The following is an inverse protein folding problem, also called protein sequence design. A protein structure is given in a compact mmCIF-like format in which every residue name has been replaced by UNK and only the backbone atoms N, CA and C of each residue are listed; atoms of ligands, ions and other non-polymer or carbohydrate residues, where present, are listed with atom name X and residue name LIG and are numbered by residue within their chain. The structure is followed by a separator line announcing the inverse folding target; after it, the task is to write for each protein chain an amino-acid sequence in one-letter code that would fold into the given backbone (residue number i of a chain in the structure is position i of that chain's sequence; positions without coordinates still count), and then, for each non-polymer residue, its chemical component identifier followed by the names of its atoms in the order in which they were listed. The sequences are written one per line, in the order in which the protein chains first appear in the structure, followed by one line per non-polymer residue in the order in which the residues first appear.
data_IF_133822782414
#
_entry.id   IF_133822782414
#
_cell.length_a   1.000
_cell.length_b   1.000
_cell.length_c   1.000
_cell.angle_alpha   90.00
_cell.angle_beta   90.00
_cell.angle_gamma   90.00
#
_symmetry.space_group_name_H-M   'P 1'
#
loop_
_entity.id
_entity.type
_entity.pdbx_description
1 polymer ?
#
# COMPACT_ATOMS: atom_id res chain seq x y z
N UNK A 1 37.14 7.50 15.50
CA UNK A 1 36.80 6.49 14.72
C UNK A 1 36.60 5.75 16.33
N UNK A 2 35.62 4.72 16.09
CA UNK A 2 35.04 3.92 17.20
C UNK A 2 35.82 2.58 17.05
N UNK A 3 36.29 2.02 17.94
CA UNK A 3 36.91 0.76 17.58
C UNK A 3 36.24 -0.68 17.97
N UNK A 4 35.75 -1.76 17.40
CA UNK A 4 35.10 -2.75 17.33
C UNK A 4 35.67 -3.21 19.25
N UNK A 5 34.69 -4.20 19.96
CA UNK A 5 35.25 -4.75 21.00
C UNK A 5 36.13 -5.80 21.01
N UNK A 6 36.71 -5.87 20.07
CA UNK A 6 38.07 -6.86 19.87
C UNK A 6 39.39 -5.89 19.82
N UNK A 7 38.92 -4.23 19.39
CA UNK A 7 39.76 -3.25 19.49
C UNK A 7 40.17 -3.29 18.07
N UNK A 8 39.95 -3.63 16.88
CA UNK A 8 40.01 -3.44 15.24
C UNK A 8 39.03 -2.20 15.40
N UNK A 9 39.54 -1.44 13.90
CA UNK A 9 39.16 -0.01 13.41
C UNK A 9 37.66 -0.62 12.94
N UNK A 10 36.31 0.37 13.28
CA UNK A 10 34.85 0.40 13.85
C UNK A 10 34.86 0.71 12.02
N UNK A 11 34.11 0.12 10.77
CA UNK A 11 33.48 0.70 9.57
C UNK A 11 32.73 1.64 9.86
N UNK A 12 32.74 2.63 9.02
CA UNK A 12 31.73 3.62 9.11
C UNK A 12 29.70 3.28 8.90
N UNK A 13 29.31 3.31 9.51
CA UNK A 13 27.80 2.53 9.60
C UNK A 13 27.57 1.56 10.91
N UNK A 14 28.85 1.15 11.49
CA UNK A 14 28.62 -0.21 12.99
C UNK A 14 28.08 0.57 13.73
N UNK A 15 27.24 0.42 14.77
CA UNK A 15 26.54 0.89 15.74
C UNK A 15 26.28 -0.46 16.51
N UNK A 16 26.35 -0.74 17.52
CA UNK A 16 26.26 -2.02 18.51
C UNK A 16 24.08 -1.49 18.76
N UNK A 17 23.81 -2.67 18.71
CA UNK A 17 22.79 -3.07 19.00
C UNK A 17 21.46 -2.42 17.70
N UNK A 18 22.32 -1.65 16.71
CA UNK A 18 21.37 -1.09 16.05
C UNK A 18 20.91 -2.45 14.61
N UNK A 19 20.04 -2.26 13.93
CA UNK A 19 19.85 -3.42 12.84
C UNK A 19 20.53 -3.30 12.10
N UNK A 20 21.00 -4.44 11.12
CA UNK A 20 21.40 -4.86 10.18
C UNK A 20 20.78 -4.50 8.85
N UNK A 21 21.20 -3.47 8.00
CA UNK A 21 20.38 -3.46 6.80
C UNK A 21 21.49 -3.75 5.25
N UNK A 22 20.39 -4.58 4.82
CA UNK A 22 20.57 -5.60 3.62
C UNK A 22 20.30 -4.75 2.54
N UNK A 23 21.00 -4.78 1.26
CA UNK A 23 20.76 -4.36 0.01
C UNK A 23 21.12 -5.66 -1.44
N UNK A 24 20.17 -5.75 -2.04
CA UNK A 24 20.68 -6.73 -3.33
C UNK A 24 20.67 -5.37 -4.16
N UNK A 25 22.05 -6.16 -4.94
CA UNK A 25 22.34 -5.87 -6.61
C UNK A 25 21.97 -6.36 -7.50
N UNK A 26 21.03 -5.63 -8.38
CA UNK A 26 20.49 -6.37 -9.16
C UNK A 26 21.36 -6.07 -10.84
N UNK A 27 22.34 -6.83 -11.03
CA UNK A 27 23.09 -6.84 -12.08
C UNK A 27 22.33 -6.31 -13.21
N UNK A 28 21.46 -6.95 -13.78
CA UNK A 28 20.65 -6.77 -15.19
C UNK A 28 20.32 -5.22 -15.54
N UNK A 29 20.20 -4.64 -14.09
CA UNK A 29 19.07 -3.68 -14.20
C UNK A 29 20.07 -2.59 -13.53
N UNK A 30 21.58 -3.04 -13.07
CA UNK A 30 22.57 -1.55 -12.19
C UNK A 30 21.78 -0.78 -11.23
N UNK A 31 21.26 -1.43 -10.49
CA UNK A 31 20.13 -1.03 -9.44
C UNK A 31 20.28 -1.58 -7.96
N UNK A 32 20.39 -0.97 -6.92
CA UNK A 32 20.51 -1.48 -5.71
C UNK A 32 19.50 -1.30 -4.79
N UNK A 33 18.47 -2.64 -4.47
CA UNK A 33 17.24 -2.63 -3.80
C UNK A 33 17.96 -3.06 -2.19
N UNK A 34 16.79 -2.29 -1.24
CA UNK A 34 16.85 -2.48 0.40
C UNK A 34 16.38 -4.03 -0.11
N UNK A 35 16.70 -4.86 1.38
CA UNK A 35 15.91 -6.36 1.38
C UNK A 35 16.22 -6.66 2.94
N UNK A 36 14.78 -7.38 2.75
CA UNK A 36 14.43 -7.72 4.26
C UNK A 36 15.00 -9.17 4.71
N UNK A 37 15.68 -9.19 6.08
CA UNK A 37 16.25 -10.64 6.18
C UNK A 37 15.26 -11.16 7.13
N UNK A 38 15.20 -12.78 7.11
CA UNK A 38 15.09 -13.48 7.54
C UNK A 38 16.09 -14.49 8.56
N UNK A 39 16.05 -14.37 9.77
CA UNK A 39 17.05 -15.19 10.76
C UNK A 39 16.87 -16.26 10.87
N UNK A 40 17.48 -17.60 11.24
CA UNK A 40 17.82 -18.16 11.38
C UNK A 40 18.76 -18.34 12.75
N UNK A 41 19.06 -17.68 13.22
CA UNK A 41 20.28 -16.95 14.66
C UNK A 41 20.17 -15.54 14.57
N UNK A 42 20.51 -15.58 15.44
CA UNK A 42 20.87 -13.58 16.39
C UNK A 42 19.34 -13.07 16.18
N UNK A 43 19.27 -11.92 16.50
CA UNK A 43 18.37 -10.61 16.77
C UNK A 43 18.81 -9.93 15.11
N UNK A 44 19.95 -10.16 14.25
CA UNK A 44 19.77 -9.00 12.97
C UNK A 44 20.49 -7.74 13.73
N UNK A 45 21.07 -8.32 14.15
CA UNK A 45 21.36 -6.26 15.47
C UNK A 45 23.34 -6.76 14.77
N UNK A 46 23.89 -5.07 15.17
CA UNK A 46 25.70 -5.33 15.07
C UNK A 46 25.31 -5.58 16.41
N UNK A 47 26.50 -6.60 16.82
CA UNK A 47 26.95 -6.93 18.00
C UNK A 47 26.40 -8.09 18.45
N UNK A 48 25.88 -9.23 17.81
CA UNK A 48 25.21 -10.25 18.00
C UNK A 48 26.93 -11.20 17.82
N UNK A 49 26.64 -12.07 18.28
CA UNK A 49 28.10 -13.39 18.46
C UNK A 49 27.77 -13.76 17.18
N UNK A 50 26.85 -14.00 16.64
CA UNK A 50 25.89 -15.00 15.64
C UNK A 50 25.26 -14.61 14.81
N UNK A 51 24.90 -13.80 13.34
CA UNK A 51 23.98 -13.35 12.78
C UNK A 51 24.15 -14.55 11.90
N UNK A 52 22.71 -15.29 11.45
CA UNK A 52 22.68 -15.95 10.53
C UNK A 52 21.43 -16.18 9.65
N UNK A 53 21.52 -15.45 8.44
CA UNK A 53 20.19 -15.39 7.85
C UNK A 53 19.54 -16.36 6.76
N UNK A 54 18.66 -16.79 6.76
CA UNK A 54 18.03 -17.92 6.69
C UNK A 54 17.02 -17.63 4.67
N UNK A 55 16.68 -16.54 4.54
CA UNK A 55 16.19 -15.55 3.63
C UNK A 55 16.46 -14.36 3.46
N UNK A 56 17.13 -13.73 2.17
CA UNK A 56 17.36 -12.76 1.83
C UNK A 56 16.24 -12.17 0.74
N UNK A 57 14.80 -11.71 1.29
CA UNK A 57 14.26 -10.81 0.34
C UNK A 57 14.66 -9.37 -0.33
N UNK A 58 14.75 -9.22 -1.15
CA UNK A 58 14.59 -7.68 -2.21
C UNK A 58 13.41 -7.08 -1.72
N UNK A 59 13.55 -6.22 -1.51
CA UNK A 59 12.15 -5.01 -1.67
C UNK A 59 12.61 -4.03 -2.67
N UNK A 60 10.73 -4.38 -3.20
CA UNK A 60 10.61 -3.21 -4.19
C UNK A 60 10.09 -2.51 -4.62
N UNK A 61 10.42 -0.83 -4.43
CA UNK A 61 9.20 0.07 -4.43
C UNK A 61 8.87 -0.11 -6.65
N UNK A 62 7.38 0.59 -6.26
CA UNK A 62 6.49 0.57 -7.30
C UNK A 62 6.30 1.69 -7.32
N UNK A 63 5.90 2.06 -8.46
CA UNK A 63 5.54 3.56 -9.04
C UNK A 63 3.94 2.94 -9.40
N UNK A 64 2.92 3.65 -8.43
CA UNK A 64 1.35 3.98 -8.47
C UNK A 64 1.05 5.37 -9.28
N UNK A 65 0.36 5.20 -10.29
CA UNK A 65 -0.19 5.87 -11.09
C UNK A 65 -2.11 6.13 -10.98
N UNK A 66 -1.98 7.62 -10.38
CA UNK A 66 -3.85 7.55 -10.30
C UNK A 66 -4.12 8.89 -11.34
N UNK A 67 -5.04 8.53 -12.22
CA UNK A 67 -6.21 9.22 -13.13
C UNK A 67 -6.70 10.14 -12.19
N UNK A 68 -6.87 11.86 -12.51
CA UNK A 68 -7.90 12.85 -11.63
C UNK A 68 -8.64 12.94 -13.25
N UNK A 69 -9.89 13.00 -12.94
CA UNK A 69 -10.56 13.54 -13.82
C UNK A 69 -11.15 15.22 -13.42
N UNK A 70 -11.31 16.04 -14.17
CA UNK A 70 -11.25 17.73 -14.07
C UNK A 70 -12.63 17.49 -13.50
N UNK A 71 -13.33 18.74 -12.98
CA UNK A 71 -14.74 19.42 -12.91
C UNK A 71 -15.54 17.67 -11.80
N UNK A 72 -14.79 16.83 -11.60
CA UNK A 72 -15.60 15.94 -10.75
C UNK A 72 -14.83 15.50 -9.25
N UNK A 73 -15.60 15.23 -8.70
CA UNK A 73 -14.94 14.65 -7.70
C UNK A 73 -14.25 13.20 -7.42
N UNK A 74 -13.15 13.22 -7.43
CA UNK A 74 -12.26 11.76 -7.32
C UNK A 74 -11.95 10.90 -6.08
N UNK A 75 -12.64 9.12 -5.94
CA UNK A 75 -12.24 9.38 -4.67
C UNK A 75 -11.55 8.31 -5.18
N UNK A 76 -10.23 8.38 -4.87
CA UNK A 76 -8.47 7.87 -5.11
C UNK A 76 -8.36 6.90 -3.50
N UNK A 77 -7.26 5.93 -3.95
CA UNK A 77 -6.41 5.16 -3.08
C UNK A 77 -5.36 4.78 -3.27
N UNK A 78 -4.50 4.42 -2.33
CA UNK A 78 -3.20 4.02 -2.39
C UNK A 78 -3.10 2.69 -2.10
N UNK A 79 -2.39 1.94 -2.92
CA UNK A 79 -1.83 0.65 -2.56
C UNK A 79 -0.60 0.15 -2.72
N UNK A 80 0.42 1.54 -2.42
CA UNK A 80 1.74 1.80 -1.94
C UNK A 80 1.90 2.11 -1.03
N UNK A 81 2.58 1.91 -0.03
CA UNK A 81 3.11 2.84 1.16
C UNK A 81 4.42 3.66 0.47
N UNK A 82 4.38 4.65 0.26
CA UNK A 82 5.65 6.11 0.18
C UNK A 82 6.48 6.41 1.81
N UNK A 83 7.75 6.58 1.42
CA UNK A 83 8.22 6.79 2.87
C UNK A 83 8.18 8.80 2.99
N UNK A 84 7.74 9.48 2.14
CA UNK A 84 7.18 10.61 1.91
C UNK A 84 5.28 10.88 1.68
N UNK A 85 4.47 10.79 3.37
CA UNK A 85 3.26 11.22 3.31
C UNK A 85 2.75 12.43 3.65
N UNK A 86 3.88 13.05 3.40
CA UNK A 86 2.92 14.74 3.39
C UNK A 86 1.80 15.05 2.30
N UNK A 87 1.00 15.33 2.76
CA UNK A 87 0.01 15.99 1.58
C UNK A 87 0.49 16.55 0.66
N UNK A 88 0.93 17.87 0.92
CA UNK A 88 1.07 18.82 0.29
C UNK A 88 2.78 17.95 -0.94
N UNK A 89 3.41 17.42 -0.15
CA UNK A 89 4.39 16.50 -1.17
C UNK A 89 3.79 15.36 -2.84
N UNK A 90 2.56 15.27 -1.89
CA UNK A 90 1.71 13.96 -2.41
C UNK A 90 1.29 14.82 -3.75
N UNK A 91 0.94 15.75 -3.81
CA UNK A 91 -0.42 16.50 -4.51
C UNK A 91 0.55 17.38 -4.91
N UNK A 92 2.27 17.65 -4.88
CA UNK A 92 2.62 18.97 -5.29
C UNK A 92 2.60 19.25 -6.29
N UNK A 93 2.80 17.98 -7.43
CA UNK A 93 2.65 18.30 -9.16
C UNK A 93 1.06 18.85 -9.76
N UNK A 94 -0.34 18.55 -8.53
CA UNK A 94 -1.48 18.35 -8.90
C UNK A 94 -2.07 19.79 -8.17
N UNK A 95 -3.22 20.12 -9.53
CA UNK A 95 -3.49 22.20 -8.96
C UNK A 95 -4.59 21.54 -8.63
N UNK A 96 -4.48 20.69 -7.20
CA UNK A 96 -5.65 20.52 -5.94
C UNK A 96 -6.43 21.32 -5.94
N UNK A 97 -7.60 21.53 -5.93
CA UNK A 97 -8.59 22.55 -4.95
C UNK A 97 -9.14 22.18 -3.38
N UNK A 98 -9.39 20.94 -3.26
CA UNK A 98 -9.53 20.47 -1.87
C UNK A 98 -8.96 19.17 -2.20
N UNK A 99 -8.79 18.08 -1.01
CA UNK A 99 -8.36 17.02 -0.77
C UNK A 99 -9.08 16.73 0.50
N UNK A 100 -9.56 15.93 0.98
CA UNK A 100 -10.53 15.07 2.23
C UNK A 100 -10.51 13.66 2.42
N UNK A 101 -10.88 13.30 3.75
CA UNK A 101 -11.04 12.20 3.96
C UNK A 101 -12.26 12.01 5.04
N UNK A 102 -12.51 10.39 5.34
CA UNK A 102 -13.41 10.54 5.85
C UNK A 102 -13.45 11.18 7.50
N UNK A 103 -12.77 11.40 8.11
CA UNK A 103 -12.52 11.66 9.21
C UNK A 103 -12.82 13.75 9.33
N UNK A 104 -13.41 13.67 8.30
CA UNK A 104 -13.36 15.54 7.97
C UNK A 104 -12.45 15.95 7.55
N UNK A 105 -11.34 16.22 7.82
CA UNK A 105 -9.78 16.66 7.31
C UNK A 105 -10.13 16.97 6.02
N UNK A 106 -9.24 17.95 5.52
CA UNK A 106 -8.75 18.44 4.53
C UNK A 106 -7.53 19.34 4.17
N UNK A 107 -7.19 19.34 3.13
CA UNK A 107 -5.96 20.03 2.47
C UNK A 107 -6.81 20.83 1.48
N UNK A 108 -6.60 22.10 1.13
CA UNK A 108 -6.45 23.11 0.22
C UNK A 108 -5.77 23.96 -0.23
N UNK A 109 -4.73 23.62 -0.82
CA UNK A 109 -3.12 24.28 -0.76
C UNK A 109 -3.87 26.28 -1.03
N UNK A 110 -4.42 26.26 -2.00
CA UNK A 110 -4.92 27.90 -1.99
C UNK A 110 -5.33 28.77 -1.13
N UNK A 111 -6.05 28.23 -0.52
CA UNK A 111 -6.65 28.24 0.93
C UNK A 111 -5.08 29.05 2.18
N UNK A 112 -4.30 27.98 1.71
CA UNK A 112 -3.24 27.79 2.87
C UNK A 112 -3.94 27.05 4.05
N UNK A 113 -4.67 26.18 3.86
CA UNK A 113 -5.34 25.17 4.68
C UNK A 113 -4.75 23.80 4.67
N UNK A 114 -4.62 23.16 5.77
CA UNK A 114 -3.63 21.74 5.95
C UNK A 114 -4.17 21.02 6.89
N UNK A 115 -4.88 20.47 7.16
CA UNK A 115 -5.61 19.74 8.18
C UNK A 115 -5.44 18.15 8.35
N UNK A 116 -5.11 17.16 6.86
CA UNK A 116 -4.73 16.18 6.80
C UNK A 116 -3.53 15.85 7.32
N UNK A 117 -1.81 16.70 7.01
CA UNK A 117 -0.70 16.90 7.48
C UNK A 117 -0.25 16.15 6.55
N UNK A 118 -0.47 14.27 7.01
CA UNK A 118 0.10 13.23 6.27
C UNK A 118 -0.63 12.36 5.74
N UNK A 119 -0.95 11.37 4.51
CA UNK A 119 -1.32 10.81 3.95
C UNK A 119 -1.47 9.14 4.65
N UNK A 120 -2.54 8.52 5.43
CA UNK A 120 -2.87 7.41 5.78
C UNK A 120 -3.24 6.57 4.66
N UNK A 121 -2.34 5.99 4.30
CA UNK A 121 -2.10 5.23 3.01
C UNK A 121 -3.40 3.92 2.78
N UNK A 122 -3.38 3.54 4.24
CA UNK A 122 -4.84 2.78 3.94
C UNK A 122 -6.41 3.16 4.51
N UNK A 123 -6.82 4.10 3.58
CA UNK A 123 -7.65 5.37 3.71
C UNK A 123 -7.79 5.98 2.35
N UNK A 124 -8.79 6.19 1.70
CA UNK A 124 -8.88 6.55 0.39
C UNK A 124 -9.78 7.98 1.08
N UNK A 125 -9.51 8.81 -0.48
CA UNK A 125 -9.47 10.25 -0.56
C UNK A 125 -10.31 10.52 -1.49
N UNK A 126 -10.90 11.77 -1.19
CA UNK A 126 -11.86 12.60 -1.95
C UNK A 126 -11.00 13.54 -2.38
N UNK A 127 -10.64 14.14 -4.18
CA UNK A 127 -9.88 14.58 -4.50
C UNK A 127 -10.88 15.34 -5.83
N UNK A 128 -10.77 16.45 -5.50
CA UNK A 128 -11.20 17.97 -6.58
C UNK A 128 -10.41 18.70 -7.07
N UNK A 129 -10.05 18.72 -8.60
CA UNK A 129 -9.10 19.57 -9.11
C UNK A 129 -9.42 21.19 -9.44
N UNK A 130 -8.71 22.00 -9.57
CA UNK A 130 -9.16 23.40 -9.81
C UNK A 130 -8.57 23.32 -11.32
N UNK A 131 -9.40 23.81 -12.38
CA UNK A 131 -9.32 23.99 -13.19
C UNK A 131 -10.51 22.97 -14.53
N UNK A 132 -9.98 22.62 -15.71
CA UNK A 132 -10.83 22.07 -16.28
C UNK A 132 -9.54 20.77 -17.33
N UNK A 133 -8.68 20.57 -16.52
CA UNK A 133 -7.55 19.54 -17.46
C UNK A 133 -7.72 18.47 -16.29
N UNK A 134 -7.32 17.21 -16.82
CA UNK A 134 -7.14 15.82 -16.19
C UNK A 134 -5.68 16.09 -15.72
N UNK A 135 -5.34 15.13 -14.88
CA UNK A 135 -4.41 15.25 -14.09
C UNK A 135 -4.19 13.62 -13.61
N UNK A 136 -2.35 13.13 -13.36
CA UNK A 136 -2.02 12.49 -12.96
C UNK A 136 -1.46 12.50 -11.57
N UNK A 137 -1.56 11.78 -10.35
CA UNK A 137 -0.86 11.72 -8.89
C UNK A 137 -0.20 10.76 -9.62
N UNK A 138 1.37 10.23 -9.27
CA UNK A 138 2.38 9.31 -9.11
C UNK A 138 3.00 9.65 -7.98
N UNK A 139 2.77 8.13 -7.25
CA UNK A 139 3.41 7.93 -6.18
C UNK A 139 4.21 6.84 -6.05
N UNK A 140 5.76 6.99 -5.27
CA UNK A 140 6.91 5.96 -5.46
C UNK A 140 6.82 5.09 -3.94
N UNK A 141 6.26 4.05 -3.84
CA UNK A 141 6.90 3.24 -2.46
C UNK A 141 6.50 1.90 -2.79
N UNK A 142 6.53 1.31 -1.49
CA UNK A 142 6.36 -0.18 -1.52
C UNK A 142 4.94 -0.59 -1.46
N UNK A 143 4.65 -1.66 -1.78
CA UNK A 143 3.32 -2.49 -2.39
C UNK A 143 2.91 -2.80 -0.87
N UNK A 144 1.34 -2.46 -0.41
CA UNK A 144 0.97 -2.86 0.25
C UNK A 144 0.46 -4.22 0.75
N UNK A 145 1.26 -4.69 2.09
CA UNK A 145 0.90 -6.31 1.73
C UNK A 145 -0.16 -6.55 1.89
N UNK A 146 -0.64 -7.97 0.94
CA UNK A 146 -1.99 -8.19 0.83
C UNK A 146 -2.73 -9.14 1.63
N UNK A 147 -2.38 -9.23 2.93
CA UNK A 147 -2.54 -10.12 4.22
C UNK A 147 -2.96 -8.48 5.32
N UNK A 148 -2.70 -7.09 3.95
CA UNK A 148 -3.21 -5.91 5.29
C UNK A 148 -4.78 -6.08 6.07
N UNK A 149 -4.81 -5.82 6.96
CA UNK A 149 -6.20 -5.73 7.96
C UNK A 149 -6.73 -4.40 7.45
N UNK A 150 -8.19 -3.69 6.97
CA UNK A 150 -8.41 -2.89 7.04
C UNK A 150 -9.67 -3.05 8.00
N UNK A 151 -9.57 -1.71 8.88
CA UNK A 151 -10.75 -1.22 9.60
C UNK A 151 -11.47 -0.28 9.39
N UNK A 152 -12.88 -1.27 9.44
CA UNK A 152 -14.09 -0.16 9.16
C UNK A 152 -14.64 0.40 10.25
N UNK A 153 -15.39 1.36 10.70
CA UNK A 153 -15.85 1.65 11.87
C UNK A 153 -17.77 1.51 11.18
N UNK A 154 -18.23 1.37 12.36
CA UNK A 154 -20.00 1.16 12.16
C UNK A 154 -20.49 2.65 12.50
N UNK A 155 -21.10 2.48 12.49
CA UNK A 155 -22.24 3.97 11.96
C UNK A 155 -21.74 5.50 11.58
N UNK A 156 -20.57 5.16 10.51
CA UNK A 156 -20.38 5.81 9.91
C UNK A 156 -20.11 5.49 7.82
N UNK A 157 -19.92 6.17 7.64
CA UNK A 157 -19.22 5.99 5.95
C UNK A 157 -17.66 5.94 6.19
N UNK A 158 -16.78 5.37 6.07
CA UNK A 158 -15.53 5.20 5.48
C UNK A 158 -14.98 5.20 4.26
N UNK A 159 -14.19 5.95 3.80
CA UNK A 159 -13.60 6.14 2.84
C UNK A 159 -12.52 4.76 2.74
N UNK A 160 -12.20 4.15 2.30
CA UNK A 160 -11.49 2.92 2.38
C UNK A 160 -10.34 2.68 1.19
N UNK A 161 -9.52 2.21 1.43
CA UNK A 161 -7.75 1.93 0.34
C UNK A 161 -8.41 0.53 0.04
N UNK A 162 -8.08 0.52 -1.56
CA UNK A 162 -8.30 -0.69 -2.48
C UNK A 162 -6.64 -1.16 -2.10
N UNK A 163 -6.02 -2.19 -1.35
CA UNK A 163 -5.20 -2.61 -1.84
C UNK A 163 -4.55 -3.60 -2.06
N UNK A 164 -5.49 -4.81 -3.41
CA UNK A 164 -5.17 -5.80 -4.57
C UNK A 164 -4.64 -5.32 -5.75
N UNK A 165 -3.43 -5.59 -6.35
CA UNK A 165 -3.01 -4.86 -7.80
C UNK A 165 -3.70 -5.01 -8.54
N UNK A 166 -3.93 -5.81 -8.72
CA UNK A 166 -5.40 -6.12 -10.05
C UNK A 166 -7.09 -6.11 -9.37
N UNK A 167 -8.07 -5.83 -10.24
CA UNK A 167 -9.31 -5.22 -10.32
C UNK A 167 -10.26 -6.90 -9.67
N UNK A 168 -10.86 -6.73 -8.52
CA UNK A 168 -11.69 -8.18 -8.08
C UNK A 168 -13.22 -7.47 -8.27
N UNK A 169 -13.73 -8.47 -8.55
CA UNK A 169 -15.37 -8.31 -8.44
C UNK A 169 -15.45 -7.86 -7.05
N UNK A 170 -16.72 -7.38 -6.33
CA UNK A 170 -17.28 -6.32 -5.59
C UNK A 170 -17.57 -7.88 -4.41
N UNK A 171 -18.55 -8.98 -5.40
CA UNK A 171 -19.28 -9.45 -4.61
C UNK A 171 -18.38 -10.73 -4.30
N UNK A 172 -17.21 -11.10 -4.80
CA UNK A 172 -15.83 -11.93 -4.27
C UNK A 172 -15.26 -10.97 -2.95
N UNK A 173 -15.02 -10.19 -2.97
CA UNK A 173 -14.62 -8.98 -1.88
C UNK A 173 -15.22 -9.23 -1.25
N UNK A 174 -16.57 -9.07 -0.86
CA UNK A 174 -17.21 -9.11 0.14
C UNK A 174 -18.38 -10.28 0.63
N UNK A 175 -18.23 -11.73 0.01
CA UNK A 175 -18.23 -13.12 0.25
C UNK A 175 -18.07 -13.33 1.66
N UNK A 176 -19.16 -13.55 2.05
CA UNK A 176 -19.06 -14.29 3.49
C UNK A 176 -19.24 -12.98 4.27
N UNK A 177 -19.49 -11.61 3.90
CA UNK A 177 -19.96 -10.20 4.68
C UNK A 177 -21.11 -9.65 4.16
N UNK A 178 -21.71 -10.57 3.66
CA UNK A 178 -22.99 -9.62 3.15
C UNK A 178 -24.37 -9.06 4.22
N UNK A 179 -24.21 -10.06 4.90
CA UNK A 179 -25.12 -9.25 6.36
C UNK A 179 -24.04 -8.02 7.28
N UNK A 180 -22.88 -8.12 7.34
CA UNK A 180 -22.20 -7.25 7.87
C UNK A 180 -22.24 -5.41 6.91
N UNK A 181 -21.89 -5.65 5.42
CA UNK A 181 -21.96 -4.27 4.51
C UNK A 181 -23.05 -4.02 4.46
N UNK A 182 -23.60 -2.80 4.87
CA UNK A 182 -24.95 -2.09 3.89
C UNK A 182 -24.58 -1.79 2.50
N UNK A 183 -23.79 -1.19 2.38
CA UNK A 183 -23.79 -0.13 0.82
C UNK A 183 -21.83 -0.11 0.69
N UNK A 184 -21.30 -0.68 -0.40
CA UNK A 184 -20.46 -0.06 -0.72
C UNK A 184 -20.37 0.70 -2.28
N UNK A 185 -19.67 1.92 -2.87
CA UNK A 185 -20.09 2.95 -3.65
C UNK A 185 -19.07 3.66 -3.80
N UNK A 186 -18.59 3.78 -5.10
CA UNK A 186 -17.23 5.03 -5.78
C UNK A 186 -17.56 6.45 -6.44
N UNK A 187 -17.10 6.37 -6.83
CA UNK A 187 -17.00 8.24 -6.83
C UNK A 187 -18.27 8.26 -8.48
N UNK A 188 -18.17 7.42 -9.28
CA UNK A 188 -19.32 7.37 -10.18
C UNK A 188 -20.61 7.05 -10.37
N UNK A 189 -20.79 7.13 -8.71
CA UNK A 189 -22.11 6.36 -8.44
C UNK A 189 -22.58 5.35 -8.56
N UNK A 190 -21.57 4.18 -8.70
CA UNK A 190 -21.97 2.50 -8.41
C UNK A 190 -22.28 2.51 -7.17
N UNK A 191 -22.86 1.75 -6.74
CA UNK A 191 -22.57 0.79 -5.69
C UNK A 191 -23.29 -0.72 -5.51
N UNK A 192 -22.82 -1.25 -4.68
CA UNK A 192 -23.36 -2.60 -4.27
C UNK A 192 -23.85 -2.87 -3.22
N UNK A 193 -25.05 -3.21 -3.13
CA UNK A 193 -25.95 -3.32 -1.84
C UNK A 193 -26.26 -4.88 -1.58
N UNK A 194 -25.65 -5.54 -0.70
CA UNK A 194 -25.87 -7.44 -0.46
C UNK A 194 -26.98 -7.45 0.01
N UNK A 195 -27.45 -6.91 0.60
CA UNK A 195 -29.19 -7.45 1.25
C UNK A 195 -30.07 -7.34 -0.03
N UNK A 196 -30.06 -6.34 -0.98
CA UNK A 196 -31.06 -6.15 -2.13
C UNK A 196 -30.48 -7.44 -3.50
N UNK A 197 -28.90 -7.69 -3.58
CA UNK A 197 -28.68 -8.23 -4.55
C UNK A 197 -28.60 -7.28 -5.74
N UNK A 198 -28.16 -6.07 -5.30
CA UNK A 198 -27.73 -4.93 -5.99
C UNK A 198 -26.32 -4.94 -6.22
N UNK A 199 -25.72 -4.87 -7.29
CA UNK A 199 -24.33 -4.18 -7.56
C UNK A 199 -24.38 -4.00 -9.09
N UNK A 200 -24.23 -2.52 -9.54
CA UNK A 200 -24.14 -1.43 -10.30
C UNK A 200 -22.16 -1.63 -10.36
N UNK A 201 -21.72 -1.92 -9.94
CA UNK A 201 -19.95 -1.34 -9.37
C UNK A 201 -19.49 -2.27 -10.26
N UNK A 202 -19.82 -3.86 -10.16
CA UNK A 202 -19.15 -4.91 -10.65
C UNK A 202 -17.19 -4.96 -9.63
N UNK A 203 -16.40 -4.59 -10.81
CA UNK A 203 -15.15 -4.64 -10.36
C UNK A 203 -14.64 -3.46 -9.36
N UNK A 204 -14.34 -3.78 -8.14
CA UNK A 204 -13.22 -2.77 -7.52
C UNK A 204 -11.88 -2.78 -7.56
N UNK A 205 -11.26 -1.88 -8.30
CA UNK A 205 -9.58 -1.54 -9.18
C UNK A 205 -9.22 -0.96 -8.44
N UNK A 206 -7.60 -1.00 -8.85
CA UNK A 206 -6.34 -0.09 -8.10
C UNK A 206 -6.80 1.09 -8.02
N UNK A 207 -5.99 2.21 -7.51
CA UNK A 207 -6.20 3.31 -7.23
C UNK A 207 -7.42 4.20 -7.03
N UNK A 208 -8.39 3.66 -7.12
CA UNK A 208 -9.65 3.89 -7.12
C UNK A 208 -10.10 3.48 -5.16
N UNK A 209 -10.81 4.79 -4.79
CA UNK A 209 -11.77 4.84 -3.70
C UNK A 209 -12.66 4.48 -3.05
N UNK A 210 -12.57 3.61 -2.02
CA UNK A 210 -14.33 2.89 -1.83
C UNK A 210 -15.26 3.27 -0.46
N UNK A 211 -16.34 3.95 -0.62
CA UNK A 211 -16.73 4.44 0.58
C UNK A 211 -17.83 3.07 0.77
N UNK A 212 -17.75 2.92 2.29
CA UNK A 212 -18.26 1.29 3.23
C UNK A 212 -19.35 2.00 4.03
N UNK A 213 -20.20 1.38 3.81
CA UNK A 213 -20.89 1.71 5.38
C UNK A 213 -21.54 0.39 5.82
N UNK A 214 -21.11 -0.04 6.86
CA UNK A 214 -21.51 -1.03 7.54
C UNK A 214 -23.18 -1.39 8.49
N UNK A 215 -23.69 -2.94 8.16
CA UNK A 215 -24.96 -3.06 8.60
C UNK A 215 -24.52 -3.09 10.24
N UNK A 216 -25.58 -2.65 10.84
CA UNK A 216 -25.22 -3.00 12.62
C UNK A 216 -24.23 -1.76 13.29
N UNK A 217 -23.99 -2.30 14.63
CA UNK A 217 -23.33 -1.69 15.39
C UNK A 217 -21.92 -1.84 15.78
N UNK A 218 -21.27 -2.88 15.13
CA UNK A 218 -19.74 -3.43 15.37
C UNK A 218 -19.10 -2.91 14.20
N UNK A 219 -17.94 -2.69 14.32
CA UNK A 219 -17.21 -2.33 13.62
C UNK A 219 -16.44 -3.66 13.11
N UNK A 220 -15.49 -3.40 11.63
CA UNK A 220 -15.48 -4.59 10.77
C UNK A 220 -13.50 -4.41 10.47
N UNK A 221 -13.24 -5.73 11.32
CA UNK A 221 -11.79 -5.95 10.63
C UNK A 221 -11.95 -6.68 8.96
N UNK A 222 -11.41 -6.57 7.92
CA UNK A 222 -11.51 -8.00 7.10
C UNK A 222 -10.06 -7.54 6.00
N UNK A 223 -10.03 -8.46 5.10
CA UNK A 223 -8.61 -8.53 4.77
C UNK A 223 -9.37 -8.70 3.12
N UNK A 224 -8.44 -8.25 2.35
CA UNK A 224 -8.92 -8.88 0.99
C UNK A 224 -9.38 -9.72 0.47
N UNK A 225 -9.50 -10.93 -0.45
CA UNK A 225 -8.65 -12.27 -0.54
C UNK A 225 -8.13 -11.91 -1.56
N UNK A 226 -7.04 -13.17 -0.99
CA UNK A 226 -5.82 -13.23 -1.94
C UNK A 226 -6.08 -13.69 -3.29
N UNK A 227 -5.26 -12.73 -4.00
CA UNK A 227 -4.90 -13.15 -5.60
C UNK A 227 -4.40 -14.32 -6.38
N UNK A 228 -4.30 -15.43 -5.12
CA UNK A 228 -4.11 -16.58 -5.46
C UNK A 228 -4.79 -17.97 -5.21
N UNK A 229 -6.27 -17.04 -5.25
CA UNK A 229 -7.29 -17.95 -5.44
C UNK A 229 -7.93 -17.85 -7.12
N UNK A 230 -7.25 -16.56 -7.53
CA UNK A 230 -6.69 -16.97 -9.26
C UNK A 230 -6.13 -17.61 -9.39
N UNK A 231 -5.90 -18.41 -10.73
CA UNK A 231 -4.72 -18.77 -10.86
C UNK A 231 -3.52 -17.80 -11.30
N UNK A 232 -2.53 -18.25 -10.67
CA UNK A 232 -1.33 -17.32 -10.45
C UNK A 232 -0.65 -18.09 -12.02
N UNK A 233 -0.48 -17.30 -12.71
CA UNK A 233 0.13 -17.12 -13.73
C UNK A 233 1.00 -16.71 -13.77
N UNK A 234 2.28 -18.03 -13.32
CA UNK A 234 3.60 -17.50 -12.83
C UNK A 234 4.44 -16.64 -13.81
N UNK A 235 4.79 -15.36 -13.33
CA UNK A 235 5.31 -14.07 -14.28
C UNK A 235 6.74 -15.05 -14.23
N UNK A 236 7.01 -14.62 -15.40
CA UNK A 236 8.92 -15.24 -15.71
C UNK A 236 9.55 -14.32 -14.70
N UNK A 237 9.57 -13.41 -13.63
CA UNK A 237 10.43 -12.87 -12.76
C UNK A 237 10.05 -14.10 -11.72
N UNK A 238 8.50 -15.02 -11.37
CA UNK A 238 8.85 -15.90 -9.95
C UNK A 238 9.40 -17.22 -10.61
N UNK A 239 9.45 -17.29 -11.89
CA UNK A 239 10.09 -18.82 -12.60
C UNK A 239 11.77 -18.36 -12.10
N UNK A 240 12.30 -17.01 -12.42
CA UNK A 240 13.89 -16.77 -12.73
C UNK A 240 14.23 -16.96 -10.86
N UNK A 241 13.48 -16.52 -9.68
CA UNK A 241 14.15 -16.66 -8.39
C UNK A 241 13.59 -18.04 -8.29
N UNK A 242 12.49 -18.88 -8.66
CA UNK A 242 12.74 -20.58 -8.22
C UNK A 242 13.99 -21.20 -8.89
N UNK A 243 13.88 -20.83 -10.32
CA UNK A 243 14.85 -21.71 -10.66
C UNK A 243 16.31 -21.07 -9.96
N UNK A 244 16.68 -19.97 -9.97
CA UNK A 244 18.02 -19.33 -9.08
C UNK A 244 17.84 -20.29 -7.78
N UNK A 245 17.30 -19.91 -7.04
CA UNK A 245 17.50 -20.77 -5.39
C UNK A 245 17.39 -21.89 -5.60
N UNK A 246 16.91 -22.45 -6.71
CA UNK A 246 17.25 -24.29 -6.72
C UNK A 246 18.46 -24.57 -7.50
N UNK A 247 19.03 -23.84 -8.45
CA UNK A 247 20.15 -24.14 -8.98
C UNK A 247 21.79 -23.48 -8.16
N UNK A 248 21.61 -22.43 -7.14
CA UNK A 248 22.27 -22.23 -5.80
C UNK A 248 22.46 -23.02 -4.91
N UNK A 249 21.60 -24.36 -4.58
CA UNK A 249 21.64 -25.13 -3.53
C UNK A 249 22.24 -26.39 -3.85
N UNK A 250 22.57 -26.67 -5.27
CA UNK A 250 23.23 -27.93 -5.86
C UNK A 250 24.52 -28.01 -6.09
N UNK A 251 25.47 -27.07 -5.32
CA UNK A 251 26.68 -26.85 -6.12
C UNK A 251 27.69 -26.99 -4.24
#
# INVERSE_FOLDING_TARGET
VDVCAFGGVQLAGYIEGNAIEFKVWKAEENTVYDAEATYSAGSGQWGDIITSVSLLEPIFSVTQTIELEALMMNSISFNVVSENSDVSSVFADNNVLITSNDAGQYYAPNFGVDLIGEIDFAKGYDVFLQGASDQTVSIEGLPMPEDYTMYVNALQMNNICYVPQECMDVEMIFDGLEDRVLIVSDDSGAYYVPAFGVNTMGDMCPGKGYKIFLQGMEDLEFQFPSSDGLARTETEESRFWADYVANSVST
#
